data_IF_678267866620
#
_entry.id   IF_678267866620
#
_cell.length_a   1.000
_cell.length_b   1.000
_cell.length_c   1.000
_cell.angle_alpha   90.00
_cell.angle_beta   90.00
_cell.angle_gamma   90.00
#
_symmetry.space_group_name_H-M   'P 1'
#
loop_
_entity.id
_entity.type
_entity.pdbx_description
1 polymer ?
#
# COMPACT_ATOMS: atom_id res chain seq x y z
N UNK A 1 -23.84 -14.31 -13.18
CA UNK A 1 -22.21 -14.76 -13.56
C UNK A 1 -21.84 -14.82 -14.98
N UNK A 2 -21.02 -13.83 -15.15
CA UNK A 2 -20.51 -13.50 -16.63
C UNK A 2 -19.02 -14.31 -16.54
N UNK A 3 -18.62 -15.49 -17.10
CA UNK A 3 -17.56 -16.07 -16.76
C UNK A 3 -16.34 -15.41 -16.83
N UNK A 4 -15.00 -15.11 -16.54
CA UNK A 4 -13.93 -14.78 -16.25
C UNK A 4 -13.62 -14.78 -18.25
N UNK A 5 -13.06 -13.78 -19.14
CA UNK A 5 -12.64 -13.89 -20.29
C UNK A 5 -11.73 -15.07 -20.35
N UNK A 6 -11.96 -15.89 -21.57
CA UNK A 6 -11.65 -16.86 -21.86
C UNK A 6 -9.85 -17.18 -22.17
N UNK A 7 -9.50 -15.62 -22.28
CA UNK A 7 -7.93 -15.21 -22.89
C UNK A 7 -8.15 -13.65 -22.16
N UNK A 8 -7.17 -13.35 -21.89
CA UNK A 8 -6.50 -11.64 -21.14
C UNK A 8 -6.26 -11.09 -22.59
N UNK A 9 -6.38 -10.57 -22.82
CA UNK A 9 -5.62 -9.15 -23.80
C UNK A 9 -5.27 -7.90 -23.04
N UNK A 10 -4.32 -8.04 -22.73
CA UNK A 10 -3.93 -6.44 -22.15
C UNK A 10 -3.49 -5.21 -22.91
N UNK A 11 -4.04 -4.21 -22.90
CA UNK A 11 -3.41 -2.90 -23.84
C UNK A 11 -3.08 -2.30 -22.17
N UNK A 12 -1.91 -1.67 -22.86
CA UNK A 12 -0.95 -0.93 -22.42
C UNK A 12 -0.79 0.73 -23.12
N UNK A 13 -1.63 1.74 -21.66
CA UNK A 13 -0.79 3.15 -22.48
C UNK A 13 0.18 3.84 -21.24
N UNK A 14 1.06 4.89 -21.97
CA UNK A 14 2.22 5.44 -20.88
C UNK A 14 1.38 6.53 -21.35
N UNK A 15 1.30 7.42 -20.01
CA UNK A 15 0.99 8.73 -20.25
C UNK A 15 2.55 9.36 -19.77
N UNK A 16 2.69 10.86 -20.94
CA UNK A 16 3.94 11.41 -20.81
C UNK A 16 4.12 12.78 -20.65
N UNK A 17 4.48 13.69 -20.36
CA UNK A 17 4.62 15.34 -21.11
C UNK A 17 6.16 14.85 -21.63
N UNK A 18 6.10 15.82 -22.97
CA UNK A 18 7.42 15.67 -23.92
C UNK A 18 8.70 16.27 -23.38
N UNK A 19 8.51 16.58 -21.79
CA UNK A 19 9.83 16.84 -21.35
C UNK A 19 10.33 16.06 -20.79
N UNK A 20 9.79 14.58 -20.55
CA UNK A 20 10.11 13.38 -20.08
C UNK A 20 10.51 12.28 -20.96
N UNK A 21 10.37 12.84 -22.25
CA UNK A 21 10.41 11.86 -23.60
C UNK A 21 11.81 10.94 -23.78
N UNK A 22 12.88 11.22 -22.64
CA UNK A 22 14.28 10.57 -23.14
C UNK A 22 13.89 9.71 -21.94
N UNK A 23 13.07 9.20 -21.29
CA UNK A 23 12.46 8.38 -19.97
C UNK A 23 11.98 7.13 -20.98
N UNK A 24 11.32 7.47 -21.94
CA UNK A 24 10.43 6.33 -22.09
C UNK A 24 11.38 5.01 -22.98
N UNK A 25 12.27 5.30 -23.70
CA UNK A 25 12.87 3.61 -24.49
C UNK A 25 13.07 3.14 -23.42
N UNK A 26 13.33 3.25 -21.99
CA UNK A 26 13.54 2.47 -21.01
C UNK A 26 12.32 1.79 -20.43
N UNK A 27 11.55 2.85 -20.15
CA UNK A 27 9.83 2.07 -19.90
C UNK A 27 9.21 1.57 -21.02
N UNK A 28 9.35 1.45 -22.37
CA UNK A 28 9.03 0.70 -23.46
C UNK A 28 9.45 -0.67 -23.35
N UNK A 29 10.82 -0.77 -22.94
CA UNK A 29 11.59 -1.72 -23.06
C UNK A 29 11.36 -2.80 -22.17
N UNK A 30 10.83 -2.08 -20.86
CA UNK A 30 10.97 -2.70 -19.67
C UNK A 30 8.74 -3.44 -19.84
N UNK A 31 8.60 -3.02 -20.90
CA UNK A 31 6.96 -3.09 -20.85
C UNK A 31 7.26 -4.40 -21.89
N UNK A 32 7.95 -5.12 -22.60
CA UNK A 32 8.37 -6.50 -23.38
C UNK A 32 7.62 -7.43 -22.97
N UNK A 33 6.82 -8.47 -23.57
CA UNK A 33 6.69 -8.08 -24.55
C UNK A 33 5.41 -7.54 -25.19
N UNK A 34 5.05 -6.77 -24.31
CA UNK A 34 3.62 -5.87 -24.18
C UNK A 34 4.77 -4.46 -25.20
N UNK A 35 3.65 -4.02 -26.24
CA UNK A 35 4.37 -3.06 -27.22
C UNK A 35 2.84 -1.70 -26.53
N UNK A 36 3.45 -0.88 -25.31
CA UNK A 36 2.69 0.32 -24.68
C UNK A 36 2.76 1.20 -25.73
N UNK A 37 1.06 1.97 -25.81
CA UNK A 37 0.83 3.13 -26.62
C UNK A 37 1.23 4.69 -25.76
N UNK A 38 2.07 5.15 -26.34
CA UNK A 38 2.29 6.57 -25.70
C UNK A 38 1.76 7.45 -25.95
N UNK A 39 1.26 8.30 -25.15
CA UNK A 39 0.11 9.17 -24.87
C UNK A 39 0.80 10.48 -24.10
N UNK A 40 0.88 11.66 -25.12
CA UNK A 40 1.45 12.78 -24.65
C UNK A 40 0.43 13.61 -24.51
N UNK A 41 1.05 14.27 -23.68
CA UNK A 41 0.16 15.51 -22.89
C UNK A 41 -0.12 16.37 -24.21
N UNK A 42 -1.76 16.18 -24.10
CA UNK A 42 -1.75 17.28 -25.57
C UNK A 42 -1.58 18.49 -25.51
N UNK A 43 -1.60 19.00 -24.34
CA UNK A 43 -1.52 20.55 -24.25
C UNK A 43 0.03 21.17 -23.18
N UNK A 44 1.03 20.40 -23.67
CA UNK A 44 2.06 20.50 -22.91
C UNK A 44 2.67 21.71 -22.49
N UNK A 45 2.54 23.15 -23.25
CA UNK A 45 2.23 24.34 -22.99
C UNK A 45 2.10 24.98 -21.56
N UNK A 46 0.37 24.08 -22.01
CA UNK A 46 -0.48 24.99 -20.55
C UNK A 46 -0.15 24.52 -19.30
N UNK A 47 -1.19 24.84 -18.36
CA UNK A 47 -0.74 24.64 -17.13
C UNK A 47 -0.39 23.18 -16.66
N UNK A 48 0.35 23.11 -15.80
CA UNK A 48 0.18 21.49 -15.66
C UNK A 48 -0.68 20.92 -15.33
N UNK A 49 -1.42 19.78 -15.65
CA UNK A 49 -2.73 19.18 -15.47
C UNK A 49 -2.04 17.25 -15.55
N UNK A 50 -1.86 16.61 -14.71
CA UNK A 50 -2.21 15.21 -14.99
C UNK A 50 -3.37 14.85 -15.55
N UNK A 51 -4.54 15.33 -15.54
CA UNK A 51 -5.93 14.89 -15.51
C UNK A 51 -6.15 15.05 -17.02
N UNK A 52 -5.69 16.23 -17.60
CA UNK A 52 -5.72 16.11 -19.25
C UNK A 52 -5.11 15.23 -20.05
N UNK A 53 -3.75 14.42 -19.78
CA UNK A 53 -3.24 13.61 -20.04
C UNK A 53 -4.03 12.35 -19.46
N UNK A 54 -4.32 12.11 -18.33
CA UNK A 54 -4.86 10.61 -18.18
C UNK A 54 -6.01 10.37 -19.20
N UNK A 55 -6.70 11.69 -19.20
CA UNK A 55 -8.08 11.53 -20.45
C UNK A 55 -7.86 10.77 -21.41
N UNK A 56 -6.96 11.21 -22.15
CA UNK A 56 -6.69 10.56 -23.35
C UNK A 56 -5.63 9.45 -22.99
N UNK A 57 -5.29 8.89 -22.22
CA UNK A 57 -4.93 7.64 -22.16
C UNK A 57 -5.97 6.78 -21.79
N UNK A 58 -6.58 7.31 -20.63
CA UNK A 58 -7.84 6.10 -20.18
C UNK A 58 -9.05 5.72 -21.66
N UNK A 59 -8.67 6.85 -22.93
CA UNK A 59 -9.26 6.90 -23.56
C UNK A 59 -8.85 6.54 -25.16
N UNK A 60 -7.89 5.33 -24.83
CA UNK A 60 -6.85 4.55 -25.63
C UNK A 60 -7.00 3.60 -25.87
N UNK A 61 -8.32 2.79 -25.24
CA UNK A 61 -8.18 1.75 -25.07
C UNK A 61 -8.97 1.01 -26.21
N UNK A 62 -8.54 -0.04 -26.84
CA UNK A 62 -8.32 -0.76 -28.25
C UNK A 62 -9.78 -1.75 -28.02
N UNK A 63 -10.48 -1.85 -28.92
CA UNK A 63 -11.84 -2.33 -28.97
C UNK A 63 -11.65 -4.17 -28.45
N UNK A 64 -10.47 -4.93 -28.82
CA UNK A 64 -10.22 -6.08 -28.94
C UNK A 64 -9.79 -5.92 -26.84
N UNK A 65 -9.06 -5.02 -26.22
CA UNK A 65 -8.50 -5.16 -25.01
C UNK A 65 -9.84 -5.87 -24.21
N UNK A 66 -8.86 -6.61 -22.96
CA UNK A 66 -10.21 -7.41 -21.71
C UNK A 66 -9.73 -6.45 -20.63
N UNK A 67 -8.77 -5.99 -20.82
CA UNK A 67 -7.96 -4.90 -19.88
C UNK A 67 -6.56 -3.60 -19.96
N UNK A 68 -7.34 -2.68 -19.72
CA UNK A 68 -6.40 -1.44 -20.03
C UNK A 68 -5.52 -0.86 -18.45
N UNK A 69 -4.19 -1.16 -19.07
CA UNK A 69 -3.17 -0.45 -17.83
C UNK A 69 -2.30 0.89 -18.66
N UNK A 70 -3.14 1.96 -17.62
CA UNK A 70 -2.36 3.12 -17.72
C UNK A 70 -1.32 3.14 -17.07
N UNK A 71 -0.03 3.47 -17.40
CA UNK A 71 1.19 4.10 -16.71
C UNK A 71 1.50 5.38 -16.88
N UNK A 72 2.07 6.13 -15.54
CA UNK A 72 3.07 7.54 -16.17
C UNK A 72 4.02 7.16 -16.09
N UNK A 73 4.77 8.53 -16.84
CA UNK A 73 6.40 8.44 -17.16
C UNK A 73 7.44 8.40 -16.67
N UNK A 74 7.26 8.55 -14.80
CA UNK A 74 8.05 8.44 -14.33
C UNK A 74 8.18 7.32 -13.42
N UNK A 75 7.97 6.10 -13.90
CA UNK A 75 8.03 4.94 -12.78
C UNK A 75 9.11 3.90 -13.39
N UNK A 76 9.82 2.93 -12.74
CA UNK A 76 10.31 1.88 -12.63
C UNK A 76 9.78 0.83 -12.69
N UNK A 77 9.73 -0.36 -13.36
CA UNK A 77 8.40 -1.54 -13.22
C UNK A 77 9.40 -2.61 -12.42
N UNK A 78 8.74 -3.58 -11.99
CA UNK A 78 9.81 -4.68 -11.31
C UNK A 78 9.94 -5.81 -12.56
N UNK A 79 11.08 -6.58 -12.50
CA UNK A 79 11.63 -7.55 -13.78
C UNK A 79 10.67 -8.23 -13.67
N UNK A 80 10.72 -8.91 -15.01
CA UNK A 80 9.55 -9.47 -15.56
C UNK A 80 8.09 -9.03 -15.41
N UNK A 81 7.73 -7.91 -15.32
CA UNK A 81 6.71 -7.06 -14.85
C UNK A 81 5.41 -6.89 -16.13
N UNK A 82 5.48 -7.69 -16.67
CA UNK A 82 4.13 -7.78 -17.89
C UNK A 82 4.08 -9.15 -17.54
N UNK A 83 4.77 -10.22 -17.56
CA UNK A 83 4.18 -11.81 -16.88
C UNK A 83 3.83 -11.84 -15.55
N UNK A 84 4.22 -11.18 -14.84
CA UNK A 84 3.16 -11.07 -13.30
C UNK A 84 2.00 -9.69 -13.10
N UNK A 85 1.93 -8.89 -14.16
CA UNK A 85 0.65 -8.62 -14.49
C UNK A 85 -0.22 -8.83 -15.46
N UNK A 86 0.11 -9.88 -15.82
CA UNK A 86 -0.76 -11.05 -16.71
C UNK A 86 -1.64 -12.16 -15.94
N UNK A 87 -0.62 -11.96 -15.06
CA UNK A 87 -0.94 -13.10 -13.53
C UNK A 87 -1.99 -12.75 -12.49
N UNK A 88 -1.23 -11.50 -12.42
CA UNK A 88 -2.39 -10.68 -11.38
C UNK A 88 -3.57 -10.21 -11.93
N UNK A 89 -3.62 -10.13 -13.34
CA UNK A 89 -5.05 -9.41 -14.31
C UNK A 89 -6.12 -10.76 -14.16
N UNK A 90 -5.33 -12.35 -14.39
CA UNK A 90 -5.97 -13.26 -14.43
C UNK A 90 -6.27 -13.83 -13.23
N UNK A 91 -5.76 -13.74 -11.75
CA UNK A 91 -6.74 -13.86 -10.53
C UNK A 91 -7.33 -12.56 -10.58
N UNK A 92 -7.39 -11.23 -10.79
CA UNK A 92 -8.76 -10.69 -10.39
C UNK A 92 -9.12 -9.83 -11.69
N UNK A 93 -9.49 -10.51 -12.94
CA UNK A 93 -10.49 -10.13 -13.73
C UNK A 93 -11.47 -9.26 -13.73
N UNK A 94 -11.61 -8.91 -12.82
CA UNK A 94 -13.02 -8.09 -12.28
C UNK A 94 -12.83 -6.71 -11.47
N UNK A 95 -11.48 -6.73 -10.89
CA UNK A 95 -10.81 -6.22 -10.01
C UNK A 95 -10.12 -4.93 -10.44
N UNK A 96 -10.58 -3.99 -10.08
CA UNK A 96 -9.04 -2.26 -10.17
C UNK A 96 -7.93 -3.06 -9.54
N UNK A 97 -7.19 -3.07 -10.18
CA UNK A 97 -5.33 -3.46 -9.84
C UNK A 97 -4.50 -2.44 -9.95
N UNK A 98 -4.11 -1.48 -8.50
CA UNK A 98 -3.50 -0.77 -8.85
C UNK A 98 -1.57 -1.31 -7.95
N UNK A 99 -0.99 -1.25 -9.17
CA UNK A 99 0.71 -1.31 -9.26
C UNK A 99 1.64 -0.72 -7.94
N UNK A 100 1.14 0.33 -7.29
CA UNK A 100 1.74 1.08 -6.66
C UNK A 100 1.02 1.30 -5.15
N UNK A 101 1.47 1.94 -4.28
CA UNK A 101 1.04 2.72 -2.73
C UNK A 101 1.95 3.11 -2.57
N UNK A 102 2.02 4.67 -1.90
CA UNK A 102 3.01 5.34 -1.84
C UNK A 102 2.64 5.42 -0.32
N UNK A 103 4.17 4.58 0.30
CA UNK A 103 4.46 4.59 2.00
C UNK A 103 3.81 5.51 2.70
N UNK A 104 3.64 6.68 2.47
CA UNK A 104 3.14 8.08 3.10
C UNK A 104 1.54 8.17 2.88
N UNK A 105 0.99 7.10 2.34
CA UNK A 105 -0.78 7.33 2.34
C UNK A 105 -1.23 7.20 3.45
N UNK A 106 -2.16 8.19 3.73
CA UNK A 106 -2.33 7.81 5.66
C UNK A 106 -3.17 6.21 5.68
N UNK A 107 -4.32 5.54 5.01
CA UNK A 107 -4.78 4.67 5.02
C UNK A 107 -4.18 3.45 4.27
N UNK A 108 -3.94 3.80 2.79
CA UNK A 108 -3.74 2.78 1.99
C UNK A 108 -2.02 2.14 2.24
N UNK A 109 -1.57 3.06 2.46
CA UNK A 109 0.18 2.86 2.93
C UNK A 109 0.06 1.52 4.31
N UNK A 110 -1.17 1.50 5.03
CA UNK A 110 -1.28 0.55 5.88
C UNK A 110 -2.04 -0.40 5.63
N UNK A 111 -2.87 -0.30 4.56
CA UNK A 111 -3.70 -1.61 4.27
C UNK A 111 -3.02 -2.49 3.45
N UNK A 112 -1.27 -1.77 2.90
CA UNK A 112 -0.20 -2.73 2.35
C UNK A 112 0.34 -2.85 3.29
N UNK A 113 0.89 -2.62 4.13
CA UNK A 113 1.71 -3.12 5.34
C UNK A 113 0.99 -4.34 6.07
N UNK A 114 -0.25 -4.21 6.38
CA UNK A 114 -1.28 -5.61 6.94
C UNK A 114 -1.28 -6.29 5.99
N UNK A 115 -1.26 -6.34 4.36
CA UNK A 115 -1.58 -7.11 4.04
C UNK A 115 -0.19 -8.02 3.75
N UNK A 116 0.93 -7.34 3.58
CA UNK A 116 2.30 -7.85 3.48
C UNK A 116 2.61 -8.81 5.06
N UNK A 117 1.90 -8.33 6.36
CA UNK A 117 2.15 -9.11 7.55
C UNK A 117 0.80 -9.85 7.58
N UNK A 118 0.05 -9.93 7.13
CA UNK A 118 -1.31 -11.17 6.83
C UNK A 118 -0.44 -12.16 5.88
N UNK A 119 1.15 -12.18 4.75
CA UNK A 119 1.03 -12.88 4.13
C UNK A 119 0.25 -13.05 2.91
N UNK A 120 -0.25 -12.02 2.49
CA UNK A 120 -1.67 -11.63 1.62
C UNK A 120 -0.92 -11.36 0.52
N UNK A 121 -0.89 -11.24 -1.05
CA UNK A 121 -0.38 -10.72 -2.24
C UNK A 121 -1.16 -9.67 -2.80
N UNK A 122 -2.18 -9.53 -1.93
CA UNK A 122 -3.24 -8.05 -2.35
C UNK A 122 -3.79 -7.61 -0.91
N UNK A 123 -3.88 -6.28 -1.63
CA UNK A 123 -4.49 -5.20 -0.44
C UNK A 123 -5.28 -4.11 -0.98
N UNK A 124 -6.86 -4.89 -0.45
CA UNK A 124 -7.77 -3.85 -1.19
C UNK A 124 -7.39 -2.28 -0.23
N UNK A 125 -7.56 -1.48 -1.14
CA UNK A 125 -7.89 -0.39 -1.18
C UNK A 125 -8.91 0.65 -0.46
N UNK A 126 -8.44 1.25 0.48
CA UNK A 126 -9.84 2.18 0.74
C UNK A 126 -10.45 3.22 -0.01
N UNK A 127 -11.61 2.71 -0.09
CA UNK A 127 -12.28 3.81 -1.13
C UNK A 127 -12.81 5.32 -0.70
N UNK A 128 -12.49 5.75 0.17
CA UNK A 128 -12.07 6.95 0.64
C UNK A 128 -11.18 7.68 1.01
N UNK A 129 -9.76 7.13 0.49
CA UNK A 129 -8.42 7.65 -0.02
C UNK A 129 -8.08 7.64 -1.44
N UNK A 130 -7.98 8.65 -1.91
CA UNK A 130 -7.23 8.66 -3.62
C UNK A 130 -6.54 7.14 -4.21
N UNK A 131 -6.84 7.15 -4.90
CA UNK A 131 -6.77 6.30 -6.27
C UNK A 131 -5.43 5.68 -6.77
N UNK A 132 -4.53 4.81 -6.62
CA UNK A 132 -3.13 4.99 -6.59
C UNK A 132 -3.14 5.03 -8.57
N UNK A 133 -3.00 6.19 -9.32
CA UNK A 133 -3.24 6.07 -10.57
C UNK A 133 -1.59 6.13 -11.34
N UNK A 134 -0.56 5.72 -10.67
CA UNK A 134 0.78 5.60 -11.30
C UNK A 134 0.85 4.43 -11.95
N UNK A 135 0.00 3.26 -11.66
CA UNK A 135 0.16 2.44 -12.13
C UNK A 135 -0.82 1.47 -11.90
N UNK A 136 -2.17 1.69 -13.03
CA UNK A 136 -3.60 1.20 -12.29
C UNK A 136 -4.11 0.31 -13.83
N UNK A 137 -4.55 -1.20 -13.42
CA UNK A 137 -5.55 -1.68 -14.46
C UNK A 137 -6.98 -1.67 -13.90
N UNK A 138 -7.57 -1.81 -15.25
CA UNK A 138 -9.27 -1.59 -15.22
C UNK A 138 -9.65 -3.36 -16.31
N UNK A 139 -10.92 -2.99 -16.08
CA UNK A 139 -11.25 -4.16 -17.08
C UNK A 139 -11.30 -2.83 -18.00
N UNK A 140 -11.25 -3.76 -19.42
CA UNK A 140 -11.37 -2.95 -20.35
C UNK A 140 -12.79 -1.92 -20.19
N UNK A 141 -13.92 -2.33 -20.58
CA UNK A 141 -15.11 -1.73 -20.21
C UNK A 141 -15.17 -0.61 -18.91
N UNK A 142 -15.07 -0.90 -17.80
CA UNK A 142 -14.48 -0.06 -16.68
C UNK A 142 -13.79 1.17 -17.30
N UNK A 143 -12.65 0.73 -17.94
CA UNK A 143 -11.68 1.75 -18.53
C UNK A 143 -12.19 2.84 -19.69
N UNK A 144 -12.80 2.60 -20.22
CA UNK A 144 -13.85 3.15 -21.38
C UNK A 144 -14.91 3.84 -20.50
N UNK A 145 -15.79 3.53 -19.64
CA UNK A 145 -16.24 3.96 -18.81
C UNK A 145 -15.88 5.21 -18.01
N UNK A 146 -14.54 4.70 -17.46
CA UNK A 146 -13.73 5.84 -16.64
C UNK A 146 -13.05 7.22 -17.56
N UNK A 147 -12.58 6.88 -19.03
CA UNK A 147 -12.74 8.17 -19.87
C UNK A 147 -14.29 8.83 -19.97
N UNK A 148 -15.15 8.58 -20.69
CA UNK A 148 -15.94 8.68 -20.46
C UNK A 148 -16.44 9.94 -19.25
N UNK A 149 -16.34 9.58 -17.98
CA UNK A 149 -16.50 9.90 -17.04
C UNK A 149 -15.88 11.09 -16.91
N UNK A 150 -14.16 10.73 -17.05
CA UNK A 150 -13.38 11.83 -16.91
C UNK A 150 -13.32 13.04 -17.94
N UNK A 151 -14.05 12.86 -19.16
CA UNK A 151 -14.11 14.19 -19.85
C UNK A 151 -15.40 15.08 -19.68
N UNK A 152 -16.23 14.61 -18.89
CA UNK A 152 -16.93 15.62 -18.17
C UNK A 152 -16.31 16.38 -16.70
N UNK A 153 -15.16 16.32 -16.62
CA UNK A 153 -14.43 17.24 -15.53
C UNK A 153 -13.92 18.25 -16.42
N UNK A 154 -13.60 19.75 -16.04
CA UNK A 154 -12.28 20.19 -16.62
C UNK A 154 -11.17 19.79 -16.60
N UNK A 155 -10.27 20.45 -17.35
CA UNK A 155 -8.36 19.76 -17.78
C UNK A 155 -7.78 20.37 -16.82
N UNK A 156 -8.32 21.37 -15.96
CA UNK A 156 -7.57 22.40 -14.76
C UNK A 156 -7.65 21.30 -13.50
N UNK A 157 -8.25 20.42 -13.38
CA UNK A 157 -8.22 19.54 -12.38
C UNK A 157 -7.01 18.71 -12.31
N UNK A 158 -6.43 18.73 -10.89
CA UNK A 158 -4.78 18.13 -10.68
C UNK A 158 -4.85 16.87 -10.48
N UNK A 159 -6.12 16.38 -9.75
CA UNK A 159 -6.00 15.51 -8.25
C UNK A 159 -7.22 13.97 -9.68
N UNK A 160 -6.22 13.71 -10.65
CA UNK A 160 -6.94 12.80 -11.63
C UNK A 160 -7.15 11.33 -10.77
N UNK A 161 -6.42 11.57 -9.65
CA UNK A 161 -6.60 9.95 -8.38
C UNK A 161 -7.77 10.15 -7.79
N UNK A 162 -8.37 11.37 -7.45
CA UNK A 162 -9.27 11.67 -6.59
C UNK A 162 -10.46 11.08 -7.30
N UNK A 163 -10.44 11.69 -8.46
CA UNK A 163 -11.80 11.52 -10.00
C UNK A 163 -11.43 9.73 -9.60
N UNK A 164 -10.69 9.45 -9.91
CA UNK A 164 -10.57 7.70 -10.12
C UNK A 164 -11.15 6.97 -8.89
N UNK A 165 -10.82 7.62 -7.77
CA UNK A 165 -12.01 6.94 -6.64
C UNK A 165 -13.22 7.25 -6.62
N UNK A 166 -13.55 8.56 -6.86
CA UNK A 166 -15.12 8.44 -6.87
C UNK A 166 -15.42 7.62 -7.72
N UNK A 167 -14.99 7.35 -9.35
CA UNK A 167 -15.46 7.02 -10.21
C UNK A 167 -15.58 5.30 -9.77
N UNK A 168 -14.66 4.70 -9.16
CA UNK A 168 -14.70 3.46 -8.78
C UNK A 168 -15.84 2.90 -7.61
N UNK A 169 -15.50 4.09 -6.45
CA UNK A 169 -16.74 4.30 -5.43
C UNK A 169 -18.03 3.89 -6.04
N UNK A 170 -18.55 4.68 -6.82
CA UNK A 170 -19.96 5.15 -6.92
C UNK A 170 -20.80 3.60 -8.36
N UNK A 171 -19.11 2.84 -8.51
CA UNK A 171 -19.46 1.87 -9.71
C UNK A 171 -19.53 0.42 -8.76
N UNK A 172 -19.21 0.74 -7.85
CA UNK A 172 -18.79 -0.43 -6.41
C UNK A 172 -17.46 -1.34 -7.10
N UNK A 173 -16.33 -0.28 -7.65
CA UNK A 173 -15.47 -1.28 -8.51
C UNK A 173 -14.08 -1.30 -7.40
N UNK A 174 -13.98 -2.54 -7.30
CA UNK A 174 -12.88 -2.99 -5.39
C UNK A 174 -11.59 -2.69 -6.29
N UNK A 175 -11.01 -1.99 -6.12
CA UNK A 175 -9.15 -1.21 -6.15
C UNK A 175 -8.85 -2.33 -5.53
N UNK A 176 -7.24 -3.02 -5.98
CA UNK A 176 -6.27 -3.88 -4.76
C UNK A 176 -4.88 -3.66 -5.37
N UNK A 177 -4.16 -2.97 -4.26
CA UNK A 177 -2.93 -3.19 -4.59
C UNK A 177 -1.88 -4.29 -5.00
N UNK A 178 -1.57 -4.72 -5.43
CA UNK A 178 -0.39 -6.28 -5.94
C UNK A 178 0.57 -5.73 -3.97
N UNK A 179 1.19 -6.75 -3.41
CA UNK A 179 1.64 -6.99 -2.96
C UNK A 179 2.94 -8.31 -3.25
N UNK A 180 3.67 -7.89 -3.93
CA UNK A 180 4.73 -6.29 -3.30
C UNK A 180 4.06 -5.57 -4.86
N UNK A 181 4.55 -4.27 -4.37
CA UNK A 181 4.23 -3.88 -5.79
C UNK A 181 4.84 -3.51 -7.20
N UNK A 182 4.59 -4.23 -8.65
CA UNK A 182 5.17 -4.08 -9.56
C UNK A 182 5.48 -2.84 -10.29
N UNK A 183 5.35 -1.34 -9.89
CA UNK A 183 5.53 -0.48 -9.77
C UNK A 183 5.94 0.50 -8.83
N UNK A 184 7.60 1.01 -9.24
CA UNK A 184 7.98 2.34 -7.79
C UNK A 184 8.07 3.93 -8.96
N UNK A 185 8.23 4.74 -8.33
CA UNK A 185 8.33 6.01 -8.59
C UNK A 185 9.77 6.26 -8.24
N UNK A 186 9.95 6.66 -10.12
CA UNK A 186 11.28 7.00 -10.06
C UNK A 186 11.81 8.25 -9.44
N UNK A 187 12.71 8.51 -8.90
CA UNK A 187 13.24 9.64 -8.07
C UNK A 187 13.36 10.75 -9.06
N UNK A 188 12.91 11.05 -9.62
CA UNK A 188 12.60 13.18 -10.02
C UNK A 188 11.69 13.63 -9.53
N UNK A 189 12.08 14.81 -9.93
CA UNK A 189 10.97 16.28 -9.61
C UNK A 189 9.79 16.09 -10.44
N UNK A 190 8.36 16.59 -9.48
CA UNK A 190 7.25 16.32 -9.94
C UNK A 190 6.78 17.33 -11.20
N UNK A 191 6.68 17.16 -12.58
CA UNK A 191 5.96 18.13 -12.65
C UNK A 191 4.58 18.70 -12.19
N UNK A 192 3.73 18.25 -12.09
CA UNK A 192 2.37 18.79 -11.10
C UNK A 192 2.81 18.86 -9.92
N UNK A 193 4.22 20.03 -9.66
CA UNK A 193 4.39 20.63 -8.68
C UNK A 193 4.18 20.40 -6.70
N UNK A 194 4.26 19.06 -7.07
CA UNK A 194 3.95 18.03 -5.60
C UNK A 194 5.40 17.60 -4.93
N UNK A 195 6.38 19.10 -4.82
CA UNK A 195 7.97 18.60 -4.61
C UNK A 195 7.69 18.59 -2.83
N UNK A 196 6.79 19.11 -2.46
CA UNK A 196 6.77 18.70 -0.61
C UNK A 196 6.38 17.82 -0.39
N UNK A 197 5.78 16.86 -1.04
CA UNK A 197 5.72 15.23 -1.12
C UNK A 197 6.89 14.33 -0.43
N UNK A 198 7.89 15.33 -1.16
CA UNK A 198 9.19 14.22 -0.55
C UNK A 198 10.01 13.18 -1.59
N UNK A 199 10.58 11.98 -1.18
CA UNK A 199 10.76 10.94 -2.24
C UNK A 199 9.48 10.22 -1.97
N UNK A 200 8.64 9.94 -3.13
CA UNK A 200 7.88 9.40 -3.21
C UNK A 200 8.01 7.80 -3.36
N UNK A 201 8.04 7.01 -2.78
CA UNK A 201 8.22 5.49 -2.70
C UNK A 201 7.44 4.32 -2.75
N UNK A 202 7.18 3.64 -2.88
CA UNK A 202 5.91 2.39 -2.23
C UNK A 202 6.45 1.75 -1.06
N UNK A 203 5.21 1.40 -0.45
CA UNK A 203 5.23 0.15 0.59
C UNK A 203 6.27 -1.07 0.69
N UNK A 204 5.88 -1.72 -0.85
CA UNK A 204 6.72 -2.37 -0.87
C UNK A 204 7.33 -3.21 -2.37
N UNK A 205 8.39 -1.96 -3.17
CA UNK A 205 8.49 -2.17 -4.49
C UNK A 205 9.14 -4.14 -4.76
N UNK A 206 8.58 -4.27 -5.28
CA UNK A 206 9.37 -5.57 -6.14
C UNK A 206 10.54 -5.78 -7.04
N UNK A 207 11.45 -4.74 -6.54
CA UNK A 207 13.29 -4.02 -7.32
C UNK A 207 14.07 -4.68 -6.53
N UNK A 208 15.23 -5.15 -7.60
CA UNK A 208 16.75 -5.36 -6.75
C UNK A 208 16.27 -6.74 -5.93
N UNK A 209 15.77 -7.84 -5.89
CA UNK A 209 15.86 -8.76 -5.18
C UNK A 209 14.85 -9.81 -6.36
N UNK A 210 15.12 -11.12 -5.45
CA UNK A 210 14.15 -12.56 -5.95
C UNK A 210 13.15 -12.23 -6.27
N UNK A 211 12.57 -12.29 -7.86
CA UNK A 211 11.00 -11.90 -7.80
C UNK A 211 9.84 -12.69 -7.23
N UNK A 212 8.45 -11.71 -7.35
CA UNK A 212 7.38 -12.63 -6.07
C UNK A 212 7.26 -13.89 -7.28
N UNK A 213 6.80 -14.87 -6.70
CA UNK A 213 7.03 -15.93 -6.97
C UNK A 213 5.26 -16.10 -8.51
N UNK A 214 5.73 -16.43 -9.18
CA UNK A 214 4.55 -16.98 -10.15
C UNK A 214 3.60 -17.45 -9.97
N UNK A 215 3.57 -18.21 -8.79
CA UNK A 215 1.90 -18.88 -7.60
C UNK A 215 1.29 -17.95 -7.06
N UNK A 216 2.22 -17.07 -6.49
CA UNK A 216 1.86 -15.83 -5.17
C UNK A 216 0.81 -15.13 -5.66
N UNK A 217 0.18 -14.73 -7.25
CA UNK A 217 -1.13 -14.44 -7.98
C UNK A 217 -2.46 -14.96 -7.28
N UNK A 218 -2.01 -16.21 -7.79
CA UNK A 218 -3.17 -17.68 -7.39
C UNK A 218 -3.83 -17.39 -5.81
N UNK A 219 -2.92 -16.84 -5.00
CA UNK A 219 -3.32 -17.07 -3.37
C UNK A 219 -4.70 -16.41 -3.40
N UNK A 220 -5.81 -17.04 -2.67
CA UNK A 220 -6.75 -16.04 -2.15
C UNK A 220 -6.92 -15.20 -1.39
N UNK A 221 -7.43 -14.16 -1.72
CA UNK A 221 -7.91 -12.61 -0.87
C UNK A 221 -8.40 -13.29 0.06
N UNK A 222 -8.03 -12.88 1.65
CA UNK A 222 -9.10 -13.11 2.85
C UNK A 222 -10.06 -11.75 2.80
N UNK A 223 -11.01 -12.58 3.12
CA UNK A 223 -12.49 -12.06 3.14
C UNK A 223 -12.30 -10.73 4.44
N UNK A 224 -11.34 -10.77 5.35
CA UNK A 224 -11.13 -9.65 6.18
C UNK A 224 -10.15 -8.80 5.95
N UNK A 225 -9.75 -8.51 4.80
CA UNK A 225 -9.12 -7.75 4.27
C UNK A 225 -10.01 -6.72 3.50
N UNK A 226 -10.87 -7.50 2.94
CA UNK A 226 -11.60 -6.93 1.71
C UNK A 226 -13.07 -6.28 2.76
N UNK A 227 -13.44 -6.81 3.95
CA UNK A 227 -14.25 -6.34 4.50
C UNK A 227 -13.35 -4.95 5.45
N UNK A 228 -12.67 -5.00 6.18
CA UNK A 228 -11.63 -3.83 6.21
C UNK A 228 -11.40 -2.82 5.80
N UNK A 229 -10.90 -2.95 4.03
CA UNK A 229 -10.66 -2.02 3.42
C UNK A 229 -12.39 -1.15 3.14
N UNK A 230 -13.07 -2.08 2.83
CA UNK A 230 -14.74 -1.65 2.37
C UNK A 230 -15.30 -0.76 4.15
N UNK A 231 -15.13 -0.73 4.96
CA UNK A 231 -15.77 -0.87 6.23
C UNK A 231 -15.26 0.41 6.92
N UNK A 232 -16.34 1.00 6.47
CA UNK A 232 -16.67 3.11 7.10
C UNK A 232 -16.99 2.48 8.50
N UNK A 233 -16.28 1.67 9.58
CA UNK A 233 -17.19 1.03 10.57
C UNK A 233 -16.11 1.68 11.75
N UNK A 234 -16.70 1.84 13.09
CA UNK A 234 -16.78 2.33 14.58
C UNK A 234 -15.33 1.76 14.88
N UNK A 235 -14.63 0.94 14.46
CA UNK A 235 -13.11 0.72 15.08
C UNK A 235 -12.04 0.70 13.50
N UNK A 236 -12.51 1.10 12.85
CA UNK A 236 -11.17 1.11 11.67
C UNK A 236 -10.27 2.16 12.07
N UNK A 237 -9.40 1.47 11.79
CA UNK A 237 -8.10 2.31 12.50
C UNK A 237 -6.41 2.33 11.33
N UNK A 238 -5.75 3.16 11.23
CA UNK A 238 -4.59 2.56 10.52
C UNK A 238 -3.23 2.91 11.90
N UNK A 239 -2.04 2.68 11.60
CA UNK A 239 -1.34 2.66 12.35
C UNK A 239 -0.10 3.49 11.28
N UNK A 240 -0.31 4.59 11.77
CA UNK A 240 1.31 5.17 11.15
C UNK A 240 2.62 5.60 12.03
N UNK A 241 3.89 5.17 11.25
CA UNK A 241 5.20 6.07 12.07
C UNK A 241 4.99 6.87 11.22
N UNK A 242 5.50 8.38 11.47
CA UNK A 242 5.58 9.56 11.05
C UNK A 242 6.37 10.40 11.78
N UNK A 243 7.08 11.14 11.79
CA UNK A 243 8.01 12.20 12.56
C UNK A 243 8.68 11.48 13.96
N UNK A 244 9.06 9.87 13.63
CA UNK A 244 9.36 9.04 14.92
C UNK A 244 8.59 9.22 15.75
N UNK A 245 7.36 9.21 15.40
CA UNK A 245 6.23 8.67 16.31
C UNK A 245 5.54 7.70 16.26
N UNK A 246 4.70 6.88 16.94
CA UNK A 246 3.51 6.14 16.53
C UNK A 246 2.19 6.62 16.68
N UNK A 247 1.28 6.74 15.60
CA UNK A 247 0.27 7.32 15.47
C UNK A 247 -0.91 6.37 15.06
N UNK A 248 -2.17 6.62 15.91
CA UNK A 248 -3.33 5.97 15.67
C UNK A 248 -4.10 6.97 15.07
N UNK A 249 -4.49 6.48 13.22
CA UNK A 249 -5.66 6.93 13.02
C UNK A 249 -6.76 6.17 13.09
N UNK A 250 -7.78 6.82 13.16
CA UNK A 250 -9.39 6.53 13.53
C UNK A 250 -9.96 7.27 12.47
N UNK A 251 -10.82 6.07 10.92
CA UNK A 251 -11.10 7.04 9.71
C UNK A 251 -12.92 6.78 10.81
N UNK A 252 -13.98 7.82 10.84
CA UNK A 252 -15.16 7.59 11.30
C UNK A 252 -15.62 8.09 9.84
N UNK A 253 -16.12 7.25 8.83
CA UNK A 253 -16.81 7.27 7.65
C UNK A 253 -18.21 7.75 7.98
N UNK A 254 -18.88 7.91 7.09
CA UNK A 254 -20.09 8.99 6.77
C UNK A 254 -19.87 10.33 7.89
N UNK A 255 -19.27 10.63 8.51
CA UNK A 255 -18.58 12.17 9.02
C UNK A 255 -18.37 12.68 8.42
N UNK A 256 -17.60 12.50 7.15
CA UNK A 256 -17.41 13.38 6.00
C UNK A 256 -15.56 14.00 6.58
N UNK A 257 -15.07 13.68 7.72
CA UNK A 257 -13.78 14.11 7.79
C UNK A 257 -12.80 13.36 6.42
N UNK A 258 -11.69 14.56 6.40
CA UNK A 258 -11.26 13.96 5.13
C UNK A 258 -10.06 12.94 5.49
N UNK A 259 -10.21 11.90 5.01
CA UNK A 259 -8.76 10.65 4.98
C UNK A 259 -7.57 11.50 5.35
N UNK A 260 -6.95 11.94 4.45
CA UNK A 260 -5.87 13.17 4.93
C UNK A 260 -5.57 14.12 5.91
N UNK A 261 -6.50 14.30 6.83
CA UNK A 261 -6.26 14.90 7.99
C UNK A 261 -4.86 14.59 8.79
N UNK A 262 -4.36 15.63 9.12
CA UNK A 262 -2.96 15.70 9.54
C UNK A 262 -2.97 14.86 11.01
N UNK A 263 -4.05 14.70 11.98
CA UNK A 263 -4.65 14.33 13.09
C UNK A 263 -4.62 12.62 13.75
N UNK A 264 -3.49 12.04 13.79
CA UNK A 264 -3.27 11.12 14.99
C UNK A 264 -3.58 11.15 16.50
N UNK A 265 -3.52 9.92 17.20
CA UNK A 265 -3.76 9.94 18.48
C UNK A 265 -2.40 8.99 18.80
N UNK A 266 -1.91 9.71 19.72
CA UNK A 266 -0.84 8.83 20.50
C UNK A 266 -1.20 7.77 20.64
N UNK A 267 -0.23 6.46 20.65
CA UNK A 267 -0.31 5.01 20.98
C UNK A 267 -0.75 5.09 22.19
N UNK A 268 0.27 5.60 22.60
CA UNK A 268 0.37 5.06 24.07
C UNK A 268 -0.93 5.38 25.62
N UNK A 269 -1.71 6.06 24.56
CA UNK A 269 -3.22 6.52 25.10
C UNK A 269 -4.38 5.73 24.61
N UNK A 270 -4.18 5.34 23.47
CA UNK A 270 -5.35 5.18 22.04
C UNK A 270 -5.64 3.64 21.93
N UNK A 271 -3.48 2.77 22.41
CA UNK A 271 -3.79 1.59 21.74
C UNK A 271 -4.44 0.25 22.35
N UNK A 272 -5.14 0.68 23.50
CA UNK A 272 -5.99 0.07 24.31
C UNK A 272 -7.32 0.53 23.55
N UNK A 273 -8.03 1.04 22.76
CA UNK A 273 -9.35 1.21 21.83
C UNK A 273 -9.43 0.38 20.89
N UNK A 274 -8.15 -0.21 20.09
CA UNK A 274 -8.24 -1.37 19.42
C UNK A 274 -7.50 -2.65 19.59
N UNK A 275 -7.56 -2.94 21.09
CA UNK A 275 -7.72 -4.30 21.64
C UNK A 275 -6.12 -4.72 22.20
N UNK A 276 -4.79 -3.74 21.96
CA UNK A 276 -3.68 -3.67 22.45
C UNK A 276 -3.18 -2.97 23.49
N UNK A 277 -3.19 -3.33 24.81
CA UNK A 277 -2.98 -2.79 25.83
C UNK A 277 -1.73 -1.65 25.88
N UNK A 278 -1.10 -0.67 25.92
CA UNK A 278 0.06 0.08 25.50
C UNK A 278 1.51 -0.60 26.59
N UNK A 279 0.93 -1.25 27.93
CA UNK A 279 1.51 -1.35 29.28
C UNK A 279 1.75 -3.30 28.45
N UNK A 280 1.27 -4.09 27.39
CA UNK A 280 1.88 -5.22 27.03
C UNK A 280 2.78 -5.16 25.87
N UNK A 281 2.16 -3.97 25.34
CA UNK A 281 3.70 -3.21 24.02
C UNK A 281 5.00 -3.22 25.03
N UNK A 282 5.43 -2.42 26.12
CA UNK A 282 6.20 -1.95 26.41
C UNK A 282 6.98 -3.24 27.29
N UNK A 283 5.94 -3.48 27.74
CA UNK A 283 6.97 -4.68 28.48
C UNK A 283 7.06 -5.84 27.30
N UNK A 284 6.67 -6.22 26.52
CA UNK A 284 7.35 -7.25 25.12
C UNK A 284 8.71 -6.19 24.58
N UNK A 285 8.62 -4.91 24.62
CA UNK A 285 9.53 -4.01 24.36
C UNK A 285 10.88 -4.35 25.25
N UNK A 286 10.62 -4.52 26.50
CA UNK A 286 11.66 -4.35 27.54
C UNK A 286 12.14 -6.16 27.37
N UNK A 287 11.33 -6.51 27.23
CA UNK A 287 11.97 -8.39 26.96
C UNK A 287 12.57 -8.76 25.91
N UNK A 288 12.58 -7.61 24.88
CA UNK A 288 13.27 -8.07 23.35
C UNK A 288 14.61 -7.21 23.91
N UNK A 289 14.72 -6.16 24.14
CA UNK A 289 15.90 -5.22 24.58
C UNK A 289 16.86 -6.11 25.49
N UNK A 290 16.10 -7.32 26.80
CA UNK A 290 16.82 -7.56 27.52
C UNK A 290 16.72 -8.90 27.31
N UNK A 291 16.91 -9.67 25.79
CA UNK A 291 17.12 -10.89 25.32
C UNK A 291 18.87 -11.49 25.13
N UNK A 292 18.81 -12.42 25.63
CA UNK A 292 20.37 -12.70 25.20
C UNK A 292 20.78 -12.64 23.91
N UNK A 293 21.77 -11.90 23.50
CA UNK A 293 22.28 -11.71 22.31
C UNK A 293 21.73 -10.41 21.67
N UNK A 294 20.65 -9.23 22.88
CA UNK A 294 20.25 -8.26 22.37
C UNK A 294 21.44 -7.15 22.27
N UNK A 295 22.58 -7.42 23.09
CA UNK A 295 23.31 -6.08 23.39
C UNK A 295 23.90 -5.35 22.05
N UNK A 296 24.22 -6.20 20.87
CA UNK A 296 24.85 -5.36 19.78
C UNK A 296 24.15 -4.73 18.99
N UNK A 297 22.82 -4.90 19.06
CA UNK A 297 21.13 -4.46 18.84
C UNK A 297 20.65 -3.25 19.54
N UNK A 298 20.91 -3.12 20.74
CA UNK A 298 21.11 -2.36 21.89
C UNK A 298 21.76 -1.07 21.53
N UNK A 299 22.97 -1.39 21.30
CA UNK A 299 24.28 -0.92 20.82
C UNK A 299 24.17 -0.11 19.84
N UNK A 300 23.68 -0.49 18.69
CA UNK A 300 23.44 0.56 17.21
C UNK A 300 21.78 0.94 18.02
N UNK A 301 20.78 1.03 18.35
CA UNK A 301 19.55 1.87 18.62
C UNK A 301 20.20 2.89 19.49
N UNK A 302 21.40 2.99 20.45
CA UNK A 302 21.81 4.08 21.31
C UNK A 302 22.11 4.73 20.06
N UNK A 303 22.31 5.03 18.50
CA UNK A 303 22.12 5.95 17.77
C UNK A 303 21.14 7.19 17.46
N UNK A 304 19.80 6.68 17.84
CA UNK A 304 18.65 7.39 18.04
C UNK A 304 18.40 7.65 19.16
N UNK A 305 17.22 7.91 19.77
CA UNK A 305 16.36 8.34 20.76
C UNK A 305 15.22 7.17 21.47
N UNK A 306 15.79 6.75 22.42
CA UNK A 306 15.38 5.74 22.89
C UNK A 306 13.60 5.71 22.23
N UNK A 307 12.90 7.09 22.48
CA UNK A 307 11.68 6.73 22.37
C UNK A 307 11.17 6.60 20.80
N UNK A 308 11.89 7.07 19.89
CA UNK A 308 11.70 6.46 18.65
C UNK A 308 12.22 5.33 18.33
N UNK A 309 12.69 4.00 18.87
CA UNK A 309 12.74 3.18 18.99
C UNK A 309 11.65 2.33 19.52
N UNK A 310 10.92 3.01 20.89
CA UNK A 310 9.49 2.39 20.93
C UNK A 310 9.09 2.86 20.39
N UNK A 311 8.59 3.65 19.51
CA UNK A 311 7.32 4.48 18.48
C UNK A 311 7.25 3.35 17.47
N UNK A 312 8.53 3.17 16.96
CA UNK A 312 8.81 2.30 16.25
C UNK A 312 8.30 0.69 16.13
N UNK A 313 9.02 0.06 17.54
CA UNK A 313 8.58 -0.72 17.84
C UNK A 313 6.50 -1.08 18.65
N UNK A 314 6.36 -0.24 18.64
CA UNK A 314 4.65 0.21 19.09
C UNK A 314 4.10 0.03 17.51
N UNK A 315 4.66 0.64 16.56
CA UNK A 315 3.60 0.45 15.15
C UNK A 315 3.89 -0.85 14.54
N UNK A 316 4.95 -1.49 15.01
CA UNK A 316 5.21 -2.73 14.23
C UNK A 316 4.21 -3.54 15.02
N UNK A 317 4.36 -3.62 16.24
CA UNK A 317 3.73 -4.31 16.90
C UNK A 317 2.37 -4.48 16.66
N UNK A 318 1.74 -3.12 16.77
CA UNK A 318 0.27 -3.15 16.34
C UNK A 318 -0.16 -3.79 15.00
N UNK A 319 0.67 -3.14 13.94
CA UNK A 319 0.50 -3.91 12.38
C UNK A 319 0.58 -5.78 12.93
N UNK A 320 1.44 -6.05 13.92
CA UNK A 320 1.15 -7.63 14.11
C UNK A 320 0.13 -8.08 14.43
N UNK A 321 -0.07 -7.49 15.64
CA UNK A 321 -1.21 -7.97 16.09
C UNK A 321 -2.84 -7.35 15.41
N UNK A 322 -2.96 -6.53 14.35
CA UNK A 322 -3.95 -6.35 13.55
C UNK A 322 -3.91 -6.97 12.78
N UNK A 323 -2.72 -7.82 12.03
CA UNK A 323 -2.50 -8.63 10.65
C UNK A 323 -2.94 -9.96 10.99
N UNK A 324 -2.73 -10.79 12.33
CA UNK A 324 -3.05 -11.74 13.00
C UNK A 324 -4.67 -11.95 13.20
N UNK A 325 -5.23 -10.79 13.26
CA UNK A 325 -6.92 -10.76 13.16
C UNK A 325 -7.57 -11.18 11.38
N UNK A 326 -6.52 -11.60 10.84
CA UNK A 326 -7.12 -11.80 9.15
C UNK A 326 -6.78 -13.35 9.31
N UNK A 327 -8.27 -14.01 9.38
CA UNK A 327 -8.85 -15.00 9.29
C UNK A 327 -8.68 -15.51 8.00
N UNK A 328 -8.15 -16.87 7.94
CA UNK A 328 -8.12 -17.46 6.41
C UNK A 328 -7.34 -18.80 6.35
N UNK A 329 -7.94 -19.98 5.71
CA UNK A 329 -7.12 -21.11 5.29
C UNK A 329 -5.81 -20.80 5.67
N UNK A 330 -5.06 -22.13 5.52
CA UNK A 330 -3.21 -21.95 5.47
C UNK A 330 -2.96 -21.35 3.93
N UNK A 331 -3.61 -21.82 2.85
CA UNK A 331 -3.64 -21.87 1.51
C UNK A 331 -3.62 -20.10 0.92
N UNK A 332 -4.69 -19.43 1.98
CA UNK A 332 -4.88 -18.25 1.79
C UNK A 332 -3.80 -17.21 2.28
N UNK A 333 -2.23 -18.06 2.47
CA UNK A 333 -1.10 -17.08 2.68
C UNK A 333 -0.31 -17.45 2.08
N UNK A 334 0.75 -16.43 1.66
CA UNK A 334 2.25 -16.79 0.92
C UNK A 334 2.97 -17.74 1.87
N UNK A 335 4.51 -18.14 1.17
CA UNK A 335 5.07 -19.29 1.83
C UNK A 335 5.71 -18.33 2.59
N UNK A 336 6.31 -18.79 4.31
CA UNK A 336 6.61 -18.32 5.58
C UNK A 336 7.58 -17.38 4.79
N UNK A 337 9.07 -17.21 3.91
CA UNK A 337 9.80 -17.25 3.18
C UNK A 337 9.35 -15.60 2.58
N UNK A 338 8.57 -15.74 1.69
CA UNK A 338 7.62 -14.41 0.93
C UNK A 338 7.31 -13.79 1.75
N UNK A 339 6.44 -14.33 2.82
CA UNK A 339 5.90 -13.05 3.61
C UNK A 339 7.01 -12.04 4.58
N UNK A 340 7.62 -13.52 4.90
CA UNK A 340 9.12 -12.47 5.75
C UNK A 340 9.71 -11.43 4.97
N UNK A 341 9.88 -11.58 3.46
CA UNK A 341 10.25 -10.40 2.63
C UNK A 341 9.54 -9.24 2.42
N UNK A 342 8.35 -9.35 2.58
CA UNK A 342 7.36 -8.85 2.23
C UNK A 342 7.27 -8.00 3.43
N UNK A 343 7.38 -8.51 4.58
CA UNK A 343 6.65 -7.72 6.47
C UNK A 343 8.38 -6.84 5.91
N UNK A 344 9.38 -7.47 6.30
CA UNK A 344 10.92 -6.26 5.98
C UNK A 344 10.58 -5.05 5.01
N UNK A 345 10.39 -5.32 3.94
CA UNK A 345 10.01 -4.69 2.89
C UNK A 345 9.27 -3.47 3.19
N UNK A 346 8.21 -3.93 4.29
CA UNK A 346 7.22 -2.72 4.91
C UNK A 346 7.19 -2.29 6.26
N UNK A 347 8.14 -2.61 6.65
CA UNK A 347 8.70 -2.28 7.85
C UNK A 347 9.35 -1.36 7.56
N UNK A 348 10.98 -1.65 6.65
CA UNK A 348 11.88 -0.77 6.11
C UNK A 348 11.35 0.30 5.46
N UNK A 349 9.89 0.72 4.67
CA UNK A 349 9.38 1.64 4.08
C UNK A 349 9.06 2.69 5.17
N UNK A 350 8.55 2.49 6.30
CA UNK A 350 8.32 2.99 7.59
C UNK A 350 9.73 3.44 7.92
N UNK A 351 10.49 3.05 8.48
CA UNK A 351 11.98 3.50 8.81
C UNK A 351 12.53 4.59 7.62
N UNK A 352 12.34 4.27 6.66
CA UNK A 352 12.67 5.23 5.48
C UNK A 352 11.85 6.48 5.26
N UNK A 353 10.60 6.48 5.65
CA UNK A 353 9.87 8.11 5.65
C UNK A 353 9.28 8.07 7.01
N UNK A 354 8.94 7.55 7.94
CA UNK A 354 8.66 8.08 9.52
C UNK A 354 9.93 8.78 9.97
N UNK A 355 11.17 8.68 9.96
CA UNK A 355 11.67 8.88 11.23
C UNK A 355 11.75 10.67 10.57
N UNK A 356 11.84 11.51 11.82
CA UNK A 356 12.03 12.60 11.75
C UNK A 356 13.53 13.19 10.64
N UNK A 357 13.48 14.20 10.54
CA UNK A 357 15.28 14.78 10.15
C UNK A 357 16.21 14.48 10.78
N UNK A 358 16.15 15.04 12.13
CA UNK A 358 17.17 14.43 13.05
C UNK A 358 17.80 13.16 13.35
N UNK A 359 16.88 12.44 13.61
CA UNK A 359 16.70 11.13 14.04
C UNK A 359 17.18 10.13 12.13
N UNK A 360 16.51 10.32 11.45
CA UNK A 360 17.00 10.01 10.24
C UNK A 360 18.82 10.24 9.89
N UNK A 361 19.24 11.61 10.16
CA UNK A 361 20.48 11.85 9.65
C UNK A 361 21.78 10.83 11.22
N UNK A 362 21.15 11.15 12.60
CA UNK A 362 21.72 10.28 13.51
C UNK A 362 21.65 8.48 13.13
N UNK A 363 20.54 8.42 12.59
CA UNK A 363 20.33 6.49 11.79
C UNK A 363 21.58 6.00 11.13
N UNK A 364 22.65 5.83 11.04
CA UNK A 364 23.48 5.03 10.40
C UNK A 364 23.12 3.83 10.17
N UNK A 365 23.62 3.11 8.65
CA UNK A 365 23.09 2.34 8.19
C UNK A 365 23.21 1.27 9.51
N UNK A 366 24.82 0.62 10.63
CA UNK A 366 24.02 -0.33 11.60
C UNK A 366 22.97 0.32 12.39
N UNK A 367 22.32 1.76 12.81
CA UNK A 367 21.19 1.87 13.54
C UNK A 367 20.04 1.46 12.86
N UNK A 368 19.52 1.96 11.41
CA UNK A 368 18.50 1.31 10.19
C UNK A 368 18.34 -0.19 10.41
N UNK A 369 19.62 -1.12 10.21
CA UNK A 369 19.38 -2.58 10.24
C UNK A 369 19.08 -2.88 11.60
N UNK A 370 19.20 -2.49 12.81
CA UNK A 370 18.83 -2.63 14.07
C UNK A 370 17.36 -2.36 14.25
N UNK A 371 17.09 -1.18 14.01
CA UNK A 371 15.59 -0.42 13.97
C UNK A 371 14.54 -1.50 13.11
N UNK A 372 15.58 -2.13 11.32
CA UNK A 372 14.62 -3.18 10.74
C UNK A 372 14.39 -4.38 12.05
N UNK A 373 15.44 -5.01 12.52
CA UNK A 373 15.15 -5.78 13.86
C UNK A 373 14.66 -6.08 14.19
N UNK A 374 14.61 -4.82 14.74
CA UNK A 374 13.24 -4.25 15.88
C UNK A 374 12.08 -4.56 16.03
N UNK A 375 11.43 -3.96 14.66
CA UNK A 375 10.11 -3.90 14.30
C UNK A 375 9.61 -5.31 13.67
N UNK A 376 10.45 -6.06 12.84
CA UNK A 376 10.49 -7.70 12.61
C UNK A 376 10.48 -8.18 13.55
N UNK A 377 10.92 -8.48 14.89
CA UNK A 377 10.57 -9.01 16.11
C UNK A 377 9.27 -8.44 17.10
N UNK A 378 8.73 -7.45 16.59
CA UNK A 378 7.82 -6.59 16.99
C UNK A 378 6.46 -7.28 16.51
N UNK A 379 6.17 -7.36 14.99
CA UNK A 379 5.06 -7.64 14.22
C UNK A 379 5.09 -9.09 14.37
N UNK A 380 5.96 -10.29 14.84
CA UNK A 380 5.73 -11.39 15.12
C UNK A 380 5.41 -11.95 16.48
N UNK A 381 5.65 -10.86 17.68
CA UNK A 381 5.54 -10.63 18.64
C UNK A 381 3.77 -10.06 19.11
N UNK A 382 3.42 -9.43 18.27
CA UNK A 382 2.15 -8.61 18.23
C UNK A 382 1.47 -10.05 17.46
N UNK A 383 1.66 -10.54 16.03
CA UNK A 383 1.19 -11.16 15.70
C UNK A 383 0.95 -12.86 16.76
N UNK A 384 1.46 -12.56 17.60
CA UNK A 384 1.63 -13.96 18.84
C UNK A 384 0.38 -13.44 20.03
N UNK A 385 0.16 -12.35 19.97
CA UNK A 385 -0.68 -12.05 20.57
C UNK A 385 -2.38 -12.08 19.86
N UNK A 386 -2.20 -11.60 19.18
CA UNK A 386 -3.49 -11.56 18.11
C UNK A 386 -4.03 -12.87 18.09
N UNK A 387 -3.34 -13.74 17.59
CA UNK A 387 -3.94 -15.37 17.96
C UNK A 387 -4.92 -15.43 18.85
N UNK A 388 -4.89 -14.62 20.29
CA UNK A 388 -5.44 -15.26 21.64
C UNK A 388 -6.53 -14.19 21.72
N UNK A 389 -7.33 -13.58 20.74
CA UNK A 389 -8.60 -12.94 20.80
C UNK A 389 -9.03 -13.29 22.33
N UNK A 390 -10.15 -12.60 22.60
CA UNK A 390 -11.01 -13.50 23.69
C UNK A 390 -12.11 -13.98 22.91
N UNK A 391 -12.27 -15.07 23.53
CA UNK A 391 -13.54 -15.81 23.43
C UNK A 391 -14.78 -15.60 23.69
N UNK A 392 -15.54 -15.53 22.65
CA UNK A 392 -17.38 -15.64 22.98
C UNK A 392 -17.41 -16.17 24.19
N UNK A 393 -17.93 -15.93 25.40
CA UNK A 393 -18.42 -16.35 26.43
C UNK A 393 -17.18 -16.36 27.60
N UNK A 394 -17.37 -14.68 27.98
CA UNK A 394 -17.51 -14.39 29.59
C UNK A 394 -18.68 -13.87 30.16
N UNK A 395 -19.90 -13.63 29.13
CA UNK A 395 -21.00 -12.97 30.27
C UNK A 395 -21.45 -14.18 31.29
N UNK A 396 -20.88 -13.73 32.61
CA UNK A 396 -21.54 -14.29 33.84
C UNK A 396 -23.04 -14.27 33.72
N UNK A 397 -23.15 -15.36 33.61
CA UNK A 397 -24.87 -15.97 33.98
C UNK A 397 -24.85 -15.33 35.71
N UNK A 398 -25.71 -14.15 35.88
CA UNK A 398 -26.11 -13.86 36.93
C UNK A 398 -27.31 -14.75 37.26
N UNK A 399 -27.23 -15.82 37.81
CA UNK A 399 -28.52 -17.15 38.72
C UNK A 399 -28.86 -15.95 39.10
N UNK A 400 -30.33 -15.22 39.03
CA UNK A 400 -31.50 -15.42 39.88
C UNK A 400 -31.49 -16.25 41.02
N UNK A 401 -31.68 -15.93 42.88
CA UNK A 401 -32.29 -16.58 43.42
C UNK A 401 -32.67 -15.44 44.85
#
# INVERSE_FOLDING_TARGET
MTGAPERIELSVAVMYHPSRVANLPRLVESCAPAVPQLVADPDPAGPPSPLRTAKAAWAAVPDTATHHLVLQDDVLLAEGFTAHLERAVRARPQDGIALYVNRNSPQNSYLVRRAAAAGSPWAPLSPHEYTPTLGLVLPAADARALAQYLRTHPDDLRDDDELVTGFCRDRGITVLATVPHLVEHANQPSIAGNAEHGIRCGVAFAGGGADPSPEQWAVPLPKDLLRRAAAGWDREFAVEFYDSRCLLRFVRAGRGEPVESSFGWEWTDWSAAVGVPPDAVLAALAEELSAPGSAARTAALSAVPARTAADLWAAAYLLGADAATVEGPPEARLPRADRDRLVRRAVESWIACGLNAEDAAAADERARRALTELALAAVARGAALGGRGPGPDDEGEAQDA
#
